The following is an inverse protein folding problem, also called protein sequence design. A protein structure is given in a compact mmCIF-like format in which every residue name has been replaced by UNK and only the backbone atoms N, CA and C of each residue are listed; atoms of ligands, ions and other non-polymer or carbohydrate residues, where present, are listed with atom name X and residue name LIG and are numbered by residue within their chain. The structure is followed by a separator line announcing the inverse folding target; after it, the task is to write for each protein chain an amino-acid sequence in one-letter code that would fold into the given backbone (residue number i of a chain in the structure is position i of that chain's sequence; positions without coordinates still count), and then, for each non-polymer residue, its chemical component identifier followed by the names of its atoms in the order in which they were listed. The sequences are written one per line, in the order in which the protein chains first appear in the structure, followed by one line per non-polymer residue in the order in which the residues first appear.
data_IF_826085261465
#
_entry.id   IF_826085261465
#
_cell.length_a   1.000
_cell.length_b   1.000
_cell.length_c   1.000
_cell.angle_alpha   90.00
_cell.angle_beta   90.00
_cell.angle_gamma   90.00
#
_symmetry.space_group_name_H-M   'P 1'
#
loop_
_entity.id
_entity.type
_entity.pdbx_description
1 polymer ?
#
# COMPACT_ATOMS: atom_id res chain seq x y z
N UNK A 1 -27.70 10.97 45.20
CA UNK A 1 -28.37 10.96 43.74
C UNK A 1 -27.66 9.76 42.98
N UNK A 2 -27.13 8.62 42.64
CA UNK A 2 -26.46 8.22 41.91
C UNK A 2 -27.67 7.66 40.61
N UNK A 3 -27.28 8.18 39.57
CA UNK A 3 -27.75 7.94 38.22
C UNK A 3 -26.80 7.23 37.68
N UNK A 4 -27.19 5.81 37.66
CA UNK A 4 -26.69 4.21 37.65
C UNK A 4 -27.33 3.75 36.02
N UNK A 5 -27.37 4.63 34.91
CA UNK A 5 -28.12 4.39 33.46
C UNK A 5 -27.28 2.88 33.22
N UNK A 6 -27.22 1.93 33.64
CA UNK A 6 -27.30 0.67 33.12
C UNK A 6 -29.48 0.22 33.12
N UNK A 7 -29.14 0.55 32.04
CA UNK A 7 -31.06 -0.28 31.81
C UNK A 7 -30.94 -1.84 32.01
N UNK A 8 -31.96 -2.12 32.55
CA UNK A 8 -31.85 -3.43 32.71
C UNK A 8 -31.73 -4.40 31.54
N UNK A 9 -30.90 -5.21 31.39
CA UNK A 9 -30.63 -6.28 30.44
C UNK A 9 -32.19 -6.72 29.53
N UNK A 10 -32.76 -6.76 30.86
CA UNK A 10 -33.91 -7.59 30.74
C UNK A 10 -35.59 -6.64 29.84
N UNK A 11 -35.11 -4.87 30.18
CA UNK A 11 -35.95 -3.76 29.12
C UNK A 11 -35.51 -3.91 28.23
N UNK A 12 -34.36 -4.73 27.18
CA UNK A 12 -34.19 -4.43 25.59
C UNK A 12 -35.14 -4.27 25.13
N UNK A 13 -36.03 -4.02 23.90
CA UNK A 13 -37.52 -4.01 23.11
C UNK A 13 -36.62 -5.50 21.89
N UNK A 14 -37.85 -5.83 21.93
CA UNK A 14 -37.40 -7.03 20.79
C UNK A 14 -37.28 -6.30 19.28
N UNK A 15 -37.21 -5.19 18.86
CA UNK A 15 -36.85 -4.53 18.12
C UNK A 15 -35.19 -4.19 18.25
N UNK A 16 -34.91 -3.85 19.38
CA UNK A 16 -33.61 -3.24 19.99
C UNK A 16 -32.54 -4.28 19.43
N UNK A 17 -33.41 -5.31 20.41
CA UNK A 17 -32.37 -6.97 20.26
C UNK A 17 -32.55 -7.66 19.09
N UNK A 18 -33.40 -7.40 17.91
CA UNK A 18 -33.02 -7.70 16.86
C UNK A 18 -32.13 -7.02 15.74
N UNK A 19 -32.11 -5.84 15.85
CA UNK A 19 -31.03 -4.83 15.54
C UNK A 19 -29.54 -4.89 16.03
N UNK A 20 -29.72 -5.42 17.50
CA UNK A 20 -28.58 -6.12 18.01
C UNK A 20 -27.87 -6.99 17.84
N UNK A 21 -29.02 -8.03 16.88
CA UNK A 21 -28.97 -9.64 16.24
C UNK A 21 -28.14 -9.53 15.27
N UNK A 22 -28.64 -8.64 14.33
CA UNK A 22 -28.50 -8.35 12.65
C UNK A 22 -27.09 -7.81 12.64
N UNK A 23 -27.13 -6.63 13.72
CA UNK A 23 -25.64 -6.31 13.75
C UNK A 23 -24.70 -7.19 13.92
N UNK A 24 -24.97 -7.86 14.92
CA UNK A 24 -24.14 -9.20 15.59
C UNK A 24 -23.73 -9.98 14.20
N UNK A 25 -25.11 -10.48 13.80
CA UNK A 25 -24.63 -11.17 12.37
C UNK A 25 -23.76 -10.75 11.69
N UNK A 26 -24.22 -9.84 11.39
CA UNK A 26 -23.08 -9.10 10.22
C UNK A 26 -21.64 -8.96 10.41
N UNK A 27 -21.43 -8.73 11.96
CA UNK A 27 -20.09 -8.98 12.59
C UNK A 27 -19.47 -10.21 12.54
N UNK A 28 -20.59 -11.27 12.77
CA UNK A 28 -20.04 -12.65 12.48
C UNK A 28 -19.32 -13.01 11.53
N UNK A 29 -19.93 -12.40 10.46
CA UNK A 29 -19.59 -13.17 8.96
C UNK A 29 -18.25 -12.45 8.31
N UNK A 30 -17.92 -11.65 9.31
CA UNK A 30 -16.84 -10.72 8.79
C UNK A 30 -15.77 -11.87 8.35
N UNK A 31 -15.13 -11.98 7.26
CA UNK A 31 -14.14 -13.09 7.92
C UNK A 31 -12.60 -12.77 8.34
N UNK A 32 -11.94 -13.59 8.21
CA UNK A 32 -10.31 -14.13 9.15
C UNK A 32 -9.07 -12.49 7.84
N UNK A 33 -8.75 -12.10 8.91
CA UNK A 33 -7.76 -11.22 8.64
C UNK A 33 -6.95 -11.52 7.58
N UNK A 34 -6.32 -13.00 7.25
CA UNK A 34 -6.16 -13.35 6.14
C UNK A 34 -7.09 -13.69 4.58
N UNK A 35 -7.82 -13.88 5.35
CA UNK A 35 -8.81 -13.91 3.95
C UNK A 35 -9.39 -12.99 3.37
N UNK A 36 -9.17 -11.53 4.04
CA UNK A 36 -9.50 -10.13 3.67
C UNK A 36 -8.49 -9.35 3.19
N UNK A 37 -6.83 -10.18 2.97
CA UNK A 37 -6.07 -9.42 2.77
C UNK A 37 -5.96 -10.53 1.76
N UNK A 38 -6.04 -11.75 1.42
CA UNK A 38 -6.18 -12.71 0.50
C UNK A 38 -6.83 -11.65 -0.84
N UNK A 39 -8.26 -11.31 -0.54
CA UNK A 39 -9.63 -10.85 -1.24
C UNK A 39 -8.90 -9.38 -1.43
N UNK A 40 -8.44 -8.45 -0.95
CA UNK A 40 -7.83 -7.19 -1.05
C UNK A 40 -6.48 -7.36 -2.21
N UNK A 41 -5.94 -8.54 -1.71
CA UNK A 41 -4.63 -8.45 -2.91
C UNK A 41 -5.28 -8.82 -3.91
N UNK A 42 -5.83 -9.52 -4.31
CA UNK A 42 -6.72 -10.71 -5.07
C UNK A 42 -6.70 -8.83 -6.21
N UNK A 43 -8.07 -8.39 -5.72
CA UNK A 43 -8.49 -7.09 -6.12
C UNK A 43 -7.85 -5.97 -6.90
N UNK A 44 -6.54 -6.20 -6.02
CA UNK A 44 -5.63 -5.16 -6.52
C UNK A 44 -4.21 -5.68 -7.47
N UNK A 45 -4.25 -7.12 -8.19
CA UNK A 45 -3.78 -7.77 -8.83
C UNK A 45 -5.05 -7.32 -10.29
N UNK A 46 -6.15 -7.18 -10.05
CA UNK A 46 -7.12 -7.34 -10.93
C UNK A 46 -7.44 -6.21 -11.86
N UNK A 47 -6.84 -4.96 -10.92
CA UNK A 47 -6.70 -3.51 -11.41
C UNK A 47 -5.86 -3.49 -12.71
N UNK A 48 -6.10 -3.27 -13.58
CA UNK A 48 -5.05 -3.45 -14.71
C UNK A 48 -4.11 -1.98 -14.41
N UNK A 49 -4.96 -1.16 -13.66
CA UNK A 49 -4.06 0.38 -13.52
C UNK A 49 -2.91 0.00 -12.39
N UNK A 50 -2.75 -0.88 -11.93
CA UNK A 50 -2.03 -0.93 -11.12
C UNK A 50 -0.50 -1.76 -11.43
N UNK A 51 0.29 -1.29 -11.23
CA UNK A 51 1.91 -1.71 -11.35
C UNK A 51 2.21 -3.22 -10.39
N UNK A 52 2.38 -3.92 -10.76
CA UNK A 52 2.34 -5.44 -10.28
C UNK A 52 3.53 -5.36 -8.89
N UNK A 53 4.49 -4.51 -8.87
CA UNK A 53 4.87 -3.94 -7.99
C UNK A 53 4.73 -3.53 -7.05
N UNK A 54 3.61 -2.81 -6.91
CA UNK A 54 2.83 -2.09 -5.95
C UNK A 54 2.42 -3.03 -5.16
N UNK A 55 1.93 -4.19 -5.61
CA UNK A 55 1.02 -5.12 -4.82
C UNK A 55 2.06 -5.84 -4.05
N UNK A 56 3.05 -6.15 -4.40
CA UNK A 56 4.18 -6.96 -4.21
C UNK A 56 4.55 -5.96 -2.56
N UNK A 57 4.42 -4.58 -2.95
CA UNK A 57 4.85 -3.61 -1.46
C UNK A 57 3.78 -3.48 -1.04
N UNK A 58 2.40 -4.14 -1.16
CA UNK A 58 1.25 -3.78 -0.13
C UNK A 58 1.20 -5.31 0.48
N UNK A 59 1.57 -6.70 0.09
CA UNK A 59 1.74 -8.16 0.29
C UNK A 59 3.16 -7.88 1.32
N UNK A 60 4.35 -7.40 1.23
CA UNK A 60 5.07 -7.11 2.28
C UNK A 60 4.70 -6.45 3.60
N UNK A 61 4.00 -4.89 2.82
CA UNK A 61 3.68 -4.72 3.95
C UNK A 61 2.47 -4.92 5.05
N UNK A 62 1.62 -5.93 4.64
CA UNK A 62 0.80 -6.75 5.60
C UNK A 62 1.11 -7.96 5.89
N UNK A 63 2.11 -8.40 5.71
CA UNK A 63 2.72 -9.72 5.90
C UNK A 63 2.59 -10.06 7.24
N UNK A 64 3.35 -8.75 7.79
CA UNK A 64 3.51 -8.88 9.67
C UNK A 64 2.23 -9.35 10.07
N UNK A 65 0.97 -8.43 9.76
CA UNK A 65 0.07 -8.68 10.53
C UNK A 65 -0.95 -9.66 10.46
N UNK A 66 -0.55 -10.63 9.22
CA UNK A 66 -0.75 -12.00 8.69
C UNK A 66 -0.06 -13.22 9.04
N UNK A 67 1.05 -12.91 9.71
CA UNK A 67 1.90 -13.39 10.60
C UNK A 67 1.29 -13.97 12.09
N UNK A 68 1.13 -12.83 12.21
CA UNK A 68 1.32 -12.37 13.96
C UNK A 68 -0.05 -12.95 14.49
N UNK A 69 -1.30 -12.34 13.62
CA UNK A 69 -2.89 -12.35 13.65
C UNK A 69 -3.45 -13.80 13.06
N UNK A 70 -2.85 -14.24 11.75
CA UNK A 70 -3.28 -15.07 11.04
C UNK A 70 -4.98 -14.93 10.70
N UNK A 71 -5.71 -16.62 11.49
CA UNK A 71 -6.82 -16.78 10.70
C UNK A 71 -7.85 -16.01 11.98
N UNK A 72 -7.77 -15.10 12.76
CA UNK A 72 -8.49 -14.55 13.76
C UNK A 72 -9.75 -13.44 12.47
N UNK A 73 -11.16 -13.56 13.19
CA UNK A 73 -11.98 -12.81 13.14
C UNK A 73 -11.50 -11.43 12.83
N UNK A 74 -11.61 -10.56 11.53
CA UNK A 74 -11.75 -9.04 11.54
C UNK A 74 -12.32 -8.51 12.25
N UNK A 75 -13.47 -8.33 12.85
CA UNK A 75 -14.63 -7.69 13.57
C UNK A 75 -14.31 -7.86 15.20
N UNK A 76 -13.10 -8.88 15.36
CA UNK A 76 -12.32 -8.83 16.61
C UNK A 76 -11.36 -8.23 17.28
N UNK A 77 -10.74 -8.19 15.80
CA UNK A 77 -9.04 -7.09 15.78
C UNK A 77 -9.46 -5.78 16.77
N UNK A 78 -8.70 -5.44 17.69
CA UNK A 78 -8.60 -3.92 18.29
C UNK A 78 -7.68 -3.28 17.64
N UNK A 79 -7.83 -2.12 17.89
CA UNK A 79 -6.33 -1.06 17.47
C UNK A 79 -5.33 -1.28 18.49
N UNK A 80 -5.61 -1.96 19.81
CA UNK A 80 -4.07 -2.17 20.57
C UNK A 80 -2.84 -3.37 19.59
N UNK A 81 -3.89 -4.26 19.41
CA UNK A 81 -3.27 -5.55 18.91
C UNK A 81 -2.32 -5.01 17.62
N UNK A 82 -3.18 -4.12 17.23
CA UNK A 82 -2.47 -3.78 15.82
C UNK A 82 -0.64 -2.65 16.27
N UNK A 83 -1.36 -1.88 17.24
CA UNK A 83 -0.38 -1.15 17.47
C UNK A 83 0.96 -1.90 18.19
N UNK A 84 0.83 -2.57 18.84
CA UNK A 84 2.12 -3.43 19.19
C UNK A 84 2.32 -4.18 18.88
N UNK A 85 1.69 -4.77 17.24
CA UNK A 85 2.87 -5.33 15.93
C UNK A 85 3.28 -4.03 15.54
N UNK A 86 2.55 -2.98 15.30
CA UNK A 86 2.96 -2.24 14.51
C UNK A 86 4.31 -1.41 15.12
N UNK A 87 4.79 -1.48 16.48
CA UNK A 87 5.36 -0.67 17.18
C UNK A 87 6.52 -1.73 17.55
N UNK A 88 6.08 -2.90 17.45
CA UNK A 88 7.23 -4.28 17.64
C UNK A 88 8.20 -4.61 16.25
N UNK A 89 7.58 -3.82 14.93
CA UNK A 89 8.59 -4.21 13.99
C UNK A 89 9.78 -2.97 13.91
N UNK A 90 11.25 -3.33 13.85
CA UNK A 90 12.24 -3.17 13.42
C UNK A 90 12.88 -2.90 12.20
N UNK A 91 11.77 -1.32 11.80
CA UNK A 91 11.65 -0.62 10.58
C UNK A 91 12.14 0.44 11.26
N UNK A 92 12.49 1.76 9.91
CA UNK A 92 12.52 3.15 10.45
C UNK A 92 10.86 3.69 10.82
N UNK A 93 10.84 4.97 10.68
CA UNK A 93 9.23 5.81 11.48
C UNK A 93 8.24 5.60 9.77
N UNK A 94 9.43 5.94 8.45
CA UNK A 94 8.25 5.78 7.41
C UNK A 94 8.28 4.73 7.17
N UNK A 95 8.91 3.69 7.22
CA UNK A 95 8.92 2.04 6.25
C UNK A 95 7.55 1.50 7.77
N UNK A 96 7.66 2.11 8.94
CA UNK A 96 6.02 1.38 9.46
C UNK A 96 5.00 2.59 8.65
N UNK A 97 5.00 3.53 8.79
CA UNK A 97 4.11 4.28 8.38
C UNK A 97 3.59 3.50 6.83
N UNK A 98 4.60 3.15 6.26
CA UNK A 98 3.94 2.55 4.82
C UNK A 98 3.06 1.19 5.13
N UNK A 99 3.46 0.64 6.83
CA UNK A 99 3.01 -0.83 6.91
C UNK A 99 1.75 -0.71 7.11
N UNK A 100 1.27 1.32 7.80
CA UNK A 100 -0.40 1.45 8.60
C UNK A 100 -0.58 1.72 7.40
N UNK A 101 -0.48 2.62 6.37
CA UNK A 101 -1.23 3.09 5.83
C UNK A 101 -1.67 2.30 4.52
N UNK A 102 -0.90 0.57 4.36
CA UNK A 102 -1.41 -0.50 3.46
C UNK A 102 -2.47 -1.13 4.50
N UNK A 103 -2.20 -1.01 5.77
CA UNK A 103 -3.11 -1.72 6.76
C UNK A 103 -4.47 -1.35 7.17
N UNK A 104 -4.45 0.24 6.87
CA UNK A 104 -5.26 1.32 6.53
C UNK A 104 -6.39 0.95 5.36
N UNK A 105 -5.96 0.62 4.01
CA UNK A 105 -6.03 0.28 3.06
C UNK A 105 -7.24 -0.61 2.89
N UNK A 106 -6.27 -1.92 3.70
CA UNK A 106 -7.14 -2.85 3.95
C UNK A 106 -8.48 -3.12 4.09
N UNK A 107 -8.03 -2.28 5.93
CA UNK A 107 -9.37 -2.11 6.70
C UNK A 107 -10.69 -0.97 5.69
N UNK A 108 -10.03 -0.06 4.93
CA UNK A 108 -11.08 0.62 4.20
C UNK A 108 -11.62 -0.49 3.39
N UNK A 109 -11.33 -1.35 3.06
CA UNK A 109 -11.48 -2.35 1.71
C UNK A 109 -12.40 -3.14 2.10
N UNK A 110 -12.09 -3.73 3.68
CA UNK A 110 -13.18 -4.19 4.71
C UNK A 110 -14.66 -3.50 4.61
N UNK A 111 -14.34 -2.54 5.07
CA UNK A 111 -15.95 -1.50 5.65
C UNK A 111 -16.51 -1.13 4.10
N UNK A 112 -15.95 -0.59 3.12
CA UNK A 112 -16.62 -1.13 1.77
C UNK A 112 -17.18 -2.21 1.14
N UNK A 113 -16.78 -3.15 1.94
CA UNK A 113 -17.65 -4.85 1.33
C UNK A 113 -18.14 -4.83 2.57
N UNK A 114 -18.76 -3.93 3.54
CA UNK A 114 -19.82 -4.25 4.66
C UNK A 114 -19.58 -5.20 5.94
N UNK A 115 -17.71 -5.59 5.39
CA UNK A 115 -16.91 -6.30 6.42
C UNK A 115 -16.83 -6.27 7.42
N UNK A 116 -16.57 -5.02 8.44
CA UNK A 116 -16.74 -4.18 9.34
C UNK A 116 -17.88 -2.61 9.24
N UNK A 117 -18.52 -2.42 10.07
CA UNK A 117 -19.55 -1.59 10.43
C UNK A 117 -18.45 -0.40 9.84
N UNK A 118 -19.73 0.90 9.60
CA UNK A 118 -19.14 2.45 8.94
C UNK A 118 -19.07 3.01 10.02
N UNK A 119 -17.77 3.87 9.70
CA UNK A 119 -16.93 5.09 10.78
C UNK A 119 -15.37 4.15 10.92
N UNK A 120 -14.69 4.68 11.72
CA UNK A 120 -12.98 4.76 11.78
C UNK A 120 -12.74 3.03 12.50
N UNK A 121 -12.32 2.84 10.95
CA UNK A 121 -11.91 1.64 11.91
C UNK A 121 -10.59 1.38 12.47
N UNK A 122 -10.34 -0.03 13.30
CA UNK A 122 -8.90 -0.39 14.19
C UNK A 122 -7.95 0.12 13.80
N UNK A 123 -7.43 -0.24 12.12
CA UNK A 123 -6.43 0.51 11.93
C UNK A 123 -6.35 2.14 11.13
N UNK A 124 -7.54 2.76 11.26
CA UNK A 124 -7.55 3.93 11.39
C UNK A 124 -7.40 4.71 12.65
N UNK A 125 -7.72 4.09 13.59
CA UNK A 125 -7.15 4.85 14.96
C UNK A 125 -5.78 4.98 15.35
N UNK A 126 -4.48 3.73 14.30
CA UNK A 126 -3.46 4.26 14.96
C UNK A 126 -3.14 5.25 14.17
N UNK A 127 -1.78 6.03 15.00
CA UNK A 127 -1.44 7.15 14.91
C UNK A 127 -0.74 7.05 13.76
N UNK A 128 -0.30 8.29 12.66
CA UNK A 128 0.84 8.49 11.82
C UNK A 128 2.56 8.36 12.29
N UNK A 129 3.20 8.13 12.91
CA UNK A 129 4.43 8.62 13.53
C UNK A 129 5.04 9.47 12.67
N UNK A 130 5.29 10.77 13.16
CA UNK A 130 6.12 12.21 13.43
C UNK A 130 6.83 11.84 12.85
N UNK A 131 7.33 12.16 11.31
CA UNK A 131 9.00 12.03 10.92
C UNK A 131 9.88 13.11 11.26
N UNK A 132 10.89 13.10 11.95
CA UNK A 132 11.75 14.24 12.03
C UNK A 132 12.51 14.55 10.75
N UNK A 133 12.33 15.33 10.34
CA UNK A 133 12.89 15.92 8.67
C UNK A 133 14.44 15.75 9.25
N UNK A 134 14.96 15.17 9.62
CA UNK A 134 16.47 14.67 10.04
C UNK A 134 17.52 14.56 9.24
N UNK A 135 17.21 14.30 7.53
CA UNK A 135 17.69 14.44 6.30
C UNK A 135 17.44 15.65 4.89
N UNK A 136 18.32 16.48 5.86
CA UNK A 136 18.46 17.88 5.03
C UNK A 136 18.74 17.28 3.37
N UNK A 137 18.05 17.05 2.48
CA UNK A 137 18.66 17.21 1.40
C UNK A 137 18.90 18.16 0.78
N UNK A 138 20.07 18.07 0.41
CA UNK A 138 21.17 18.60 -0.16
C UNK A 138 21.33 18.01 -2.07
N UNK A 139 22.22 19.03 -2.57
CA UNK A 139 22.43 19.05 -4.31
C UNK A 139 23.39 18.83 -4.03
N UNK A 140 24.10 18.54 -5.45
CA UNK A 140 25.79 18.48 -5.56
C UNK A 140 26.24 19.56 -6.17
N UNK A 141 27.14 20.04 -5.39
CA UNK A 141 27.86 21.15 -6.59
C UNK A 141 28.50 20.90 -7.72
N UNK A 142 28.68 21.65 -8.50
CA UNK A 142 29.27 21.79 -9.97
C UNK A 142 30.55 20.79 -9.64
N UNK A 143 31.66 20.85 -8.28
CA UNK A 143 32.65 20.27 -8.47
C UNK A 143 32.24 18.55 -8.02
N UNK A 144 31.50 18.62 -6.90
CA UNK A 144 30.99 17.45 -6.61
C UNK A 144 30.71 16.71 -7.80
N UNK A 145 29.71 17.34 -8.63
CA UNK A 145 29.20 16.50 -9.72
C UNK A 145 30.48 16.21 -10.58
N UNK A 146 31.62 17.07 -10.79
CA UNK A 146 32.55 16.44 -11.73
C UNK A 146 33.51 15.58 -11.24
N UNK A 147 33.10 15.31 -9.62
CA UNK A 147 34.28 14.25 -8.83
C UNK A 147 33.60 13.03 -9.33
N UNK A 148 32.17 12.66 -9.28
CA UNK A 148 31.56 11.64 -9.52
C UNK A 148 31.37 11.43 -11.10
N UNK A 149 31.72 12.18 -12.06
CA UNK A 149 31.61 11.89 -13.39
C UNK A 149 33.15 11.47 -13.43
N UNK A 150 33.78 11.63 -12.73
CA UNK A 150 35.75 11.37 -12.88
C UNK A 150 35.84 9.96 -12.73
N UNK A 151 35.47 9.31 -11.57
CA UNK A 151 35.20 8.20 -10.85
C UNK A 151 34.22 7.31 -11.58
N UNK A 152 33.03 7.62 -12.50
CA UNK A 152 32.26 6.79 -13.09
C UNK A 152 32.98 5.89 -14.08
N UNK A 153 32.52 4.48 -14.20
CA UNK A 153 33.24 3.88 -15.23
C UNK A 153 32.60 4.62 -16.50
N UNK A 154 33.45 4.32 -17.55
CA UNK A 154 32.96 4.81 -18.98
C UNK A 154 31.27 4.42 -19.25
N UNK A 155 31.02 3.38 -19.26
CA UNK A 155 29.81 2.77 -19.91
C UNK A 155 28.37 3.81 -18.71
N UNK A 156 28.80 3.81 -17.68
CA UNK A 156 27.79 4.27 -17.24
C UNK A 156 27.75 6.08 -16.97
N UNK A 157 28.40 6.92 -17.75
CA UNK A 157 28.74 8.12 -17.44
C UNK A 157 27.51 8.87 -18.61
N UNK A 158 26.99 8.04 -19.71
CA UNK A 158 25.67 8.43 -20.31
C UNK A 158 24.42 8.84 -19.26
N UNK A 159 24.35 7.62 -18.68
CA UNK A 159 23.32 7.35 -17.47
C UNK A 159 23.37 8.35 -16.29
N UNK A 160 24.57 8.70 -15.85
CA UNK A 160 24.57 9.54 -14.95
C UNK A 160 24.75 11.02 -15.28
N UNK A 161 25.09 11.46 -16.60
CA UNK A 161 24.79 13.07 -17.32
C UNK A 161 23.41 12.96 -17.36
N UNK A 162 23.00 12.17 -17.99
CA UNK A 162 21.13 12.40 -18.20
C UNK A 162 20.48 12.51 -16.98
N UNK A 163 20.84 11.69 -15.89
CA UNK A 163 20.34 11.82 -14.56
C UNK A 163 20.62 13.62 -13.70
N UNK A 164 21.43 13.63 -13.88
CA UNK A 164 22.11 14.71 -13.47
C UNK A 164 21.25 16.33 -13.80
N UNK A 165 21.22 16.11 -15.00
CA UNK A 165 21.01 17.51 -15.89
C UNK A 165 19.63 17.69 -16.66
N UNK A 166 18.91 16.43 -16.41
CA UNK A 166 17.48 16.39 -17.25
C UNK A 166 16.47 15.51 -16.06
N UNK A 167 16.84 15.68 -14.93
CA UNK A 167 16.13 15.28 -13.75
C UNK A 167 15.54 13.63 -13.75
N UNK A 168 15.75 13.18 -14.72
CA UNK A 168 15.43 11.66 -15.30
C UNK A 168 15.28 10.66 -13.95
N UNK A 169 14.35 9.70 -13.59
CA UNK A 169 14.37 9.11 -12.95
C UNK A 169 15.10 7.77 -13.01
N UNK A 170 16.46 6.73 -12.27
CA UNK A 170 16.77 5.87 -12.42
C UNK A 170 15.99 5.01 -13.34
N UNK A 171 14.30 4.42 -12.70
CA UNK A 171 13.38 3.59 -13.37
C UNK A 171 13.21 4.16 -15.13
N UNK A 172 13.70 5.10 -15.20
CA UNK A 172 13.12 5.94 -16.68
C UNK A 172 14.57 5.36 -17.70
N UNK A 173 15.74 5.69 -16.95
CA UNK A 173 16.69 5.44 -17.70
C UNK A 173 17.31 4.27 -17.86
N UNK A 174 17.20 3.12 -16.49
CA UNK A 174 16.90 1.90 -16.63
C UNK A 174 15.57 0.89 -16.67
N UNK A 175 14.76 1.02 -17.68
CA UNK A 175 13.37 0.42 -17.47
C UNK A 175 13.31 -1.23 -17.20
N UNK A 176 12.68 -1.30 -16.23
CA UNK A 176 12.87 -2.74 -16.09
C UNK A 176 11.99 -3.62 -17.40
N UNK A 177 12.57 -5.26 -17.51
CA UNK A 177 12.12 -5.53 -18.88
C UNK A 177 10.77 -5.67 -18.34
N UNK A 178 9.65 -5.63 -19.95
CA UNK A 178 8.51 -6.22 -19.85
C UNK A 178 7.48 -5.18 -19.05
N UNK A 179 8.25 -3.56 -19.24
CA UNK A 179 7.26 -2.14 -18.69
C UNK A 179 7.30 -1.38 -19.60
N UNK A 180 6.17 -1.25 -19.84
CA UNK A 180 5.65 -0.26 -20.56
C UNK A 180 6.65 1.81 -20.62
N UNK A 181 7.89 1.33 -20.22
CA UNK A 181 8.88 1.96 -20.18
C UNK A 181 10.09 1.42 -20.78
N UNK A 182 9.70 -0.02 -20.96
CA UNK A 182 11.23 -0.32 -21.88
C UNK A 182 10.96 0.13 -23.29
N UNK A 183 11.73 0.43 -24.22
CA UNK A 183 12.17 0.49 -25.58
C UNK A 183 11.34 -0.88 -26.38
N UNK A 184 10.56 -0.94 -26.93
CA UNK A 184 10.26 -2.02 -27.63
C UNK A 184 10.68 -1.58 -29.24
N UNK A 185 11.71 -2.25 -29.96
CA UNK A 185 12.30 -1.78 -30.40
C UNK A 185 11.56 -2.53 -31.62
N UNK A 186 10.60 -2.89 -32.06
CA UNK A 186 9.22 -3.46 -32.68
C UNK A 186 8.28 -1.96 -32.97
N UNK A 187 8.06 -1.28 -32.66
CA UNK A 187 7.70 0.26 -33.11
C UNK A 187 8.05 1.15 -34.47
N UNK A 188 9.48 0.90 -34.87
CA UNK A 188 10.00 1.76 -36.08
C UNK A 188 10.31 0.76 -37.53
N UNK A 189 10.29 -0.28 -37.72
CA UNK A 189 10.13 -0.99 -38.80
C UNK A 189 9.13 -1.63 -39.39
N UNK A 190 8.28 -0.69 -39.70
CA UNK A 190 6.93 -0.48 -40.53
C UNK A 190 6.34 0.45 -41.01
N UNK A 191 7.39 1.12 -41.71
CA UNK A 191 7.02 2.38 -42.61
C UNK A 191 7.92 2.29 -43.55
N UNK A 192 7.47 0.97 -44.19
CA UNK A 192 7.98 0.68 -46.10
C UNK A 192 6.85 0.41 -46.40
N UNK A 193 6.00 1.48 -47.12
CA UNK A 193 5.16 1.15 -47.85
C UNK A 193 5.55 0.86 -49.24
N UNK A 194 5.36 -0.73 -49.69
CA UNK A 194 5.93 -1.25 -50.88
C UNK A 194 4.55 -1.00 -51.84
N UNK A 195 4.03 0.01 -52.20
CA UNK A 195 2.76 0.26 -53.23
C UNK A 195 3.01 1.55 -54.28
N UNK A 196 3.89 1.21 -54.85
CA UNK A 196 4.28 2.31 -56.12
C UNK A 196 5.37 1.76 -56.93
N UNK A 197 5.27 0.56 -57.60
CA UNK A 197 6.17 0.02 -58.55
C UNK A 197 5.00 -1.29 -59.85
N UNK A 198 4.36 -0.61 -60.11
CA UNK A 198 3.38 -1.22 -61.07
C UNK A 198 2.46 -0.13 -61.82
N UNK A 199 3.33 0.45 -62.57
CA UNK A 199 2.84 1.06 -64.15
C UNK A 199 3.60 1.53 -65.11
#
# INVERSE_FOLDING_TARGET
MYWNERGDLLSIDARELAEFRQWRELKWRAPSLNELIKEFLKSKREDRNLHSGYVKTLEYNLSPFCDAIGNENLAQIESVTLFEILSGLNKNPRTRNNVRDALCSAFRFARDRGYLPEGITAAEKLKRIKLDRCCEISIYSPEQMRAILDACRPQYIPGEVISAFAGIRSEEIRPKPNTHKAFSSQAHLLGSNPSEAAT
#
